data_IF_175209721408
#
_entry.id   IF_175209721408
#
_cell.length_a   1.000
_cell.length_b   1.000
_cell.length_c   1.000
_cell.angle_alpha   90.00
_cell.angle_beta   90.00
_cell.angle_gamma   90.00
#
_symmetry.space_group_name_H-M   'P 1'
#
loop_
_entity.id
_entity.type
_entity.pdbx_description
1 polymer ?
#
# COMPACT_ATOMS: atom_id res chain seq x y z
N UNK A 1 3.76 3.55 -18.61
CA UNK A 1 3.01 3.69 -17.86
C UNK A 1 4.12 3.74 -16.64
N UNK A 2 3.09 4.46 -15.79
CA UNK A 2 4.02 4.36 -14.44
C UNK A 2 3.93 3.50 -13.33
N UNK A 3 5.25 3.16 -12.65
CA UNK A 3 4.82 1.60 -12.03
C UNK A 3 3.52 1.63 -10.24
N UNK A 4 3.04 0.37 -10.07
CA UNK A 4 2.72 0.47 -8.82
C UNK A 4 3.86 0.14 -7.59
N UNK A 5 4.20 0.88 -6.48
CA UNK A 5 5.02 0.30 -5.38
C UNK A 5 3.82 -0.36 -4.26
N UNK A 6 4.52 -1.52 -4.11
CA UNK A 6 3.78 -2.73 -3.02
C UNK A 6 4.57 -2.97 -2.17
N UNK A 7 4.50 -2.11 -0.88
CA UNK A 7 5.03 -2.04 0.14
C UNK A 7 4.56 -2.92 1.55
N UNK A 8 5.48 -4.03 2.38
CA UNK A 8 4.79 -4.85 3.10
C UNK A 8 5.10 -4.79 4.47
N UNK A 9 4.83 -4.37 5.11
CA UNK A 9 5.67 -4.43 6.76
C UNK A 9 6.14 -5.25 7.16
N UNK A 10 5.76 -6.67 6.74
CA UNK A 10 6.70 -7.53 6.86
C UNK A 10 6.13 -8.69 6.15
N UNK A 11 7.19 -9.71 5.86
CA UNK A 11 7.07 -10.50 4.63
C UNK A 11 5.93 -11.75 5.03
N UNK A 12 5.59 -12.06 6.16
CA UNK A 12 4.74 -12.72 6.97
C UNK A 12 3.10 -12.47 5.76
N UNK A 13 3.37 -11.03 5.24
CA UNK A 13 1.87 -10.69 4.67
C UNK A 13 1.87 -11.04 3.47
N UNK A 14 2.94 -11.54 2.98
CA UNK A 14 3.35 -11.99 1.10
C UNK A 14 1.93 -12.49 0.70
N UNK A 15 1.36 -13.92 1.47
CA UNK A 15 0.17 -14.81 1.24
C UNK A 15 -1.22 -13.79 0.63
N UNK A 16 -1.16 -12.83 1.13
CA UNK A 16 -2.33 -11.71 0.75
C UNK A 16 -1.58 -10.61 -0.42
N UNK A 17 -0.70 -10.35 -0.09
CA UNK A 17 -0.18 -9.05 -1.11
C UNK A 17 0.21 -9.76 -2.34
N UNK A 18 0.67 -11.45 -2.01
CA UNK A 18 0.47 -12.31 -3.99
C UNK A 18 -0.79 -12.09 -4.57
N UNK A 19 -2.22 -11.69 -4.16
CA UNK A 19 -3.23 -11.52 -4.68
C UNK A 19 -3.13 -10.49 -5.70
N UNK A 20 -2.70 -8.89 -5.11
CA UNK A 20 -2.30 -8.17 -5.85
C UNK A 20 -1.22 -8.17 -6.65
N UNK A 21 0.02 -8.83 -6.54
CA UNK A 21 0.65 -9.03 -7.60
C UNK A 21 0.63 -9.66 -8.86
N UNK A 22 -0.59 -10.81 -8.50
CA UNK A 22 -1.22 -11.58 -9.58
C UNK A 22 -1.96 -10.85 -9.85
N UNK A 23 -2.57 -10.09 -9.51
CA UNK A 23 -3.57 -8.89 -10.78
C UNK A 23 -3.04 -8.12 -11.66
N UNK A 24 -1.92 -7.40 -10.84
CA UNK A 24 -0.83 -6.84 -11.51
C UNK A 24 -0.33 -7.22 -12.79
N UNK A 25 0.07 -8.83 -12.88
CA UNK A 25 0.55 -9.69 -13.57
C UNK A 25 0.10 -9.66 -14.78
N UNK A 26 -1.62 -10.18 -14.25
CA UNK A 26 -2.60 -10.39 -15.10
C UNK A 26 -2.66 -9.04 -16.18
N UNK A 27 -3.04 -8.06 -15.45
CA UNK A 27 -3.02 -6.99 -16.44
C UNK A 27 -1.40 -5.92 -17.17
N UNK A 28 -0.62 -6.65 -17.22
CA UNK A 28 1.01 -6.38 -17.22
C UNK A 28 1.06 -5.02 -17.23
N UNK A 29 0.57 -4.20 -15.89
CA UNK A 29 1.37 -3.22 -15.28
C UNK A 29 2.44 -3.45 -14.37
N UNK A 30 3.98 -2.17 -14.89
CA UNK A 30 4.80 -2.68 -13.67
C UNK A 30 4.62 -2.71 -12.54
N UNK A 31 5.25 -2.81 -11.78
CA UNK A 31 5.23 -2.94 -10.15
C UNK A 31 6.81 -3.35 -9.60
N UNK A 32 6.77 -3.30 -8.17
CA UNK A 32 7.78 -3.56 -7.38
C UNK A 32 7.28 -3.72 -6.48
N UNK A 33 7.99 -5.02 -5.12
CA UNK A 33 7.38 -5.35 -3.86
C UNK A 33 8.52 -5.29 -3.33
N UNK A 34 8.25 -4.26 -1.97
CA UNK A 34 9.44 -3.75 -0.96
C UNK A 34 8.62 -3.79 0.87
N UNK A 35 9.94 -4.98 1.18
CA UNK A 35 9.55 -4.85 2.70
C UNK A 35 9.80 -3.38 3.30
N UNK A 36 9.17 -2.92 4.24
CA UNK A 36 9.66 -1.44 4.78
C UNK A 36 8.56 -1.91 5.92
N UNK A 37 9.44 -1.54 7.07
CA UNK A 37 8.38 -1.57 8.33
C UNK A 37 8.43 0.18 8.91
N UNK A 38 7.42 0.41 9.20
CA UNK A 38 6.44 2.04 9.75
C UNK A 38 7.48 1.97 11.08
N UNK A 39 7.70 0.89 11.91
CA UNK A 39 8.21 0.81 13.24
C UNK A 39 9.51 0.34 13.11
N UNK A 40 9.74 -0.52 11.96
CA UNK A 40 11.00 -1.32 12.17
C UNK A 40 12.30 -0.46 11.58
N UNK A 41 11.79 -0.21 10.51
CA UNK A 41 12.44 0.73 9.19
C UNK A 41 11.89 2.02 8.66
N UNK A 42 12.03 2.84 9.68
CA UNK A 42 11.41 4.07 9.44
C UNK A 42 11.82 4.84 8.51
N UNK A 43 13.51 4.90 8.84
CA UNK A 43 13.73 5.94 7.36
C UNK A 43 13.73 5.43 6.34
N UNK A 44 14.15 4.17 5.92
CA UNK A 44 13.47 3.37 4.74
C UNK A 44 12.34 3.48 4.37
N UNK A 45 11.10 3.42 4.89
CA UNK A 45 9.92 3.62 4.81
C UNK A 45 10.07 5.29 3.93
N UNK A 46 10.34 5.92 4.99
CA UNK A 46 10.25 7.59 4.45
C UNK A 46 11.23 7.79 3.19
N UNK A 47 12.51 7.50 2.96
CA UNK A 47 13.11 7.53 2.01
C UNK A 47 12.18 7.10 0.77
N UNK A 48 11.85 5.73 1.02
CA UNK A 48 11.04 5.26 -0.45
C UNK A 48 9.90 6.13 -0.28
N UNK A 49 9.55 6.19 0.06
CA UNK A 49 7.95 7.17 0.16
C UNK A 49 8.45 9.04 -0.94
N UNK A 50 9.54 9.54 0.05
CA UNK A 50 9.89 10.40 -0.67
C UNK A 50 10.22 10.51 -1.65
N UNK A 51 10.90 9.39 -2.25
CA UNK A 51 11.75 9.30 -3.70
C UNK A 51 10.65 8.74 -4.65
N UNK A 52 9.46 8.35 -4.40
CA UNK A 52 8.77 7.41 -5.40
C UNK A 52 7.87 8.50 -6.40
N UNK A 53 8.05 9.23 -6.69
CA UNK A 53 7.76 10.10 -7.51
C UNK A 53 8.60 10.72 -8.69
N UNK A 54 9.43 10.64 -7.91
CA UNK A 54 11.09 10.65 -8.80
C UNK A 54 11.39 9.29 -9.13
N UNK A 55 11.14 8.15 -8.65
CA UNK A 55 11.44 6.78 -8.96
C UNK A 55 10.66 6.23 -10.41
N UNK A 56 9.51 7.12 -11.23
CA UNK A 56 9.08 6.54 -11.36
C UNK A 56 7.54 5.49 -11.05
N UNK A 57 7.33 6.01 -10.14
CA UNK A 57 6.01 5.67 -9.55
C UNK A 57 5.12 6.23 -9.75
N UNK A 58 3.28 6.08 -9.94
CA UNK A 58 2.45 6.71 -9.97
C UNK A 58 1.58 6.58 -8.84
N UNK A 59 1.59 5.10 -8.04
CA UNK A 59 0.54 5.04 -7.04
C UNK A 59 1.36 3.79 -6.11
N UNK A 60 1.04 4.42 -4.99
CA UNK A 60 1.37 3.10 -3.95
C UNK A 60 0.49 2.11 -2.73
N UNK A 61 0.58 0.75 -3.34
CA UNK A 61 0.20 -0.02 -2.27
C UNK A 61 0.88 -0.36 -0.73
N UNK A 62 0.09 -0.06 0.14
CA UNK A 62 0.73 -0.35 1.77
C UNK A 62 -0.12 -1.18 2.48
N UNK A 63 0.72 -2.47 3.14
CA UNK A 63 -0.07 -3.66 3.69
C UNK A 63 0.62 -3.70 5.12
N UNK A 64 -0.42 -3.78 6.28
CA UNK A 64 -0.08 -4.11 7.37
C UNK A 64 -1.09 -4.29 8.00
N UNK A 65 -0.95 -5.04 9.25
CA UNK A 65 -1.35 -5.94 10.22
C UNK A 65 -1.68 -5.42 11.77
N UNK A 66 -2.27 -5.73 12.58
CA UNK A 66 -2.39 -5.37 13.48
C UNK A 66 -2.33 -3.63 13.58
N UNK A 67 -1.59 -2.88 14.42
CA UNK A 67 -1.21 -1.56 14.68
C UNK A 67 -0.74 -1.19 13.37
N UNK A 68 -1.73 -1.58 12.52
CA UNK A 68 -1.13 -1.28 10.81
C UNK A 68 -0.96 0.72 10.66
N UNK A 69 0.45 1.23 10.90
CA UNK A 69 0.60 2.55 10.50
C UNK A 69 1.31 2.46 9.41
N UNK A 70 1.78 1.90 8.60
CA UNK A 70 2.56 1.87 7.26
C UNK A 70 1.87 2.74 6.23
N UNK A 71 0.61 2.38 6.21
CA UNK A 71 0.00 3.50 4.80
C UNK A 71 0.27 4.96 5.35
N UNK A 72 -0.63 5.22 6.57
CA UNK A 72 -0.74 6.43 6.54
C UNK A 72 1.07 7.33 6.89
N UNK A 73 2.10 6.50 7.59
CA UNK A 73 2.96 6.67 7.34
C UNK A 73 4.07 6.97 6.40
N UNK A 74 3.73 6.40 4.92
CA UNK A 74 3.92 6.71 3.84
C UNK A 74 3.12 7.76 3.25
N UNK A 75 2.22 7.99 3.56
CA UNK A 75 1.05 8.85 2.77
C UNK A 75 1.38 9.99 3.26
N UNK A 76 2.34 10.44 4.68
CA UNK A 76 2.81 11.45 5.51
C UNK A 76 4.12 11.96 4.36
N UNK A 77 4.56 11.18 3.93
CA UNK A 77 5.96 11.19 3.14
C UNK A 77 6.03 11.61 1.46
N UNK A 78 5.10 11.28 0.98
CA UNK A 78 4.54 11.41 -0.53
C UNK A 78 3.33 11.95 -1.03
N UNK A 79 3.54 12.69 -2.19
CA UNK A 79 2.63 13.45 -2.73
C UNK A 79 1.71 12.00 -3.75
N UNK A 80 1.98 11.13 -4.43
CA UNK A 80 1.33 9.84 -4.84
C UNK A 80 0.10 9.07 -3.92
N UNK A 81 -1.18 9.01 -4.90
CA UNK A 81 -1.65 8.07 -3.95
C UNK A 81 -1.50 7.11 -3.56
N UNK A 82 -1.90 6.91 -2.25
CA UNK A 82 -1.28 5.76 -1.26
C UNK A 82 -2.81 4.84 -1.11
N UNK A 83 -2.95 3.82 -1.14
CA UNK A 83 -4.08 2.57 -1.20
C UNK A 83 -3.20 1.93 0.23
N UNK A 84 -4.32 1.40 0.87
CA UNK A 84 -3.82 0.57 1.99
C UNK A 84 -4.87 -0.34 2.27
N UNK A 85 -3.85 -2.05 2.48
CA UNK A 85 -4.50 -2.64 2.82
C UNK A 85 -4.41 -3.39 4.32
N UNK A 86 -5.27 -3.01 4.78
CA UNK A 86 -5.32 -4.18 6.51
C UNK A 86 -5.40 -5.06 6.07
N UNK A 87 -4.43 -5.80 7.19
CA UNK A 87 -4.02 -7.11 7.07
C UNK A 87 -4.43 -7.64 8.24
N UNK A 88 -5.49 -8.81 7.82
CA UNK A 88 -6.19 -9.70 9.01
C UNK A 88 -4.89 -10.84 10.06
N UNK A 89 -5.36 -10.27 11.38
CA UNK A 89 -4.26 -10.99 12.61
C UNK A 89 -5.02 -11.88 13.21
N UNK A 90 -4.75 -12.73 13.98
CA UNK A 90 -5.00 -13.11 15.04
C UNK A 90 -5.75 -12.75 16.02
N UNK A 91 -5.19 -11.45 16.25
CA UNK A 91 -6.41 -10.48 17.87
C UNK A 91 -7.44 -9.76 16.74
N UNK A 92 -8.25 -9.61 17.18
CA UNK A 92 -9.44 -9.02 16.31
C UNK A 92 -9.76 -8.84 14.83
N UNK A 93 -9.29 -9.76 14.35
CA UNK A 93 -9.69 -10.40 13.44
C UNK A 93 -9.68 -9.13 12.24
N UNK A 94 -8.62 -8.31 12.11
CA UNK A 94 -8.23 -7.26 11.09
C UNK A 94 -8.88 -6.31 11.53
N UNK A 95 -9.76 -6.01 12.71
CA UNK A 95 -10.67 -4.79 13.13
C UNK A 95 -9.36 -3.64 13.42
N UNK A 96 -8.58 -3.74 14.30
CA UNK A 96 -7.12 -3.19 14.66
C UNK A 96 -6.81 -2.81 13.42
N UNK A 97 -5.96 -3.45 12.20
CA UNK A 97 -5.60 -2.58 11.27
C UNK A 97 -6.66 -1.76 10.31
N UNK A 98 -7.54 -2.54 10.67
CA UNK A 98 -8.61 -1.46 9.77
C UNK A 98 -8.64 0.08 10.17
N UNK A 99 -9.06 -0.06 11.26
CA UNK A 99 -9.24 1.66 11.91
C UNK A 99 -7.78 1.93 12.48
N UNK A 100 -6.55 1.18 12.48
CA UNK A 100 -5.39 1.91 12.37
C UNK A 100 -5.08 2.88 10.81
N UNK A 101 -5.46 1.54 10.05
CA UNK A 101 -5.49 2.46 8.27
C UNK A 101 -6.06 3.76 7.67
N UNK A 102 -7.39 2.94 8.26
CA UNK A 102 -8.79 4.13 7.68
C UNK A 102 -8.50 5.58 8.30
N UNK A 103 -8.58 5.51 9.79
CA UNK A 103 -8.45 6.69 10.68
C UNK A 103 -7.72 7.60 10.57
N UNK A 104 -7.56 8.31 9.82
CA UNK A 104 -6.89 9.37 8.76
C UNK A 104 -6.44 10.80 9.39
N UNK A 105 -6.09 11.67 9.95
CA UNK A 105 -6.17 13.11 10.21
C UNK A 105 -6.36 13.42 8.78
N UNK A 106 -6.68 14.96 8.88
CA UNK A 106 -7.54 15.98 7.63
C UNK A 106 -5.67 15.85 7.18
N UNK A 107 -5.49 15.90 5.78
CA UNK A 107 -4.43 17.04 5.28
C UNK A 107 -3.83 15.45 4.17
N UNK A 108 -4.10 14.12 5.48
CA UNK A 108 -3.07 12.98 5.01
C UNK A 108 -4.30 11.77 4.77
N UNK A 109 -4.65 11.97 3.05
CA UNK A 109 -5.37 10.76 2.82
C UNK A 109 -4.87 9.59 2.76
N UNK A 110 -5.89 8.70 3.14
CA UNK A 110 -5.22 6.83 2.40
C UNK A 110 -6.54 6.27 2.02
N UNK A 111 -6.25 5.88 0.97
CA UNK A 111 -7.60 5.06 -0.09
C UNK A 111 -7.23 3.85 0.93
N UNK A 112 -8.51 3.22 1.67
CA UNK A 112 -8.48 1.82 2.53
C UNK A 112 -9.44 0.96 1.66
N UNK A 113 -8.96 -0.06 1.31
CA UNK A 113 -9.41 -1.21 0.69
C UNK A 113 -10.25 -2.02 2.07
N UNK A 114 -10.89 -3.57 1.81
CA UNK A 114 -11.55 -4.34 2.67
C UNK A 114 -10.25 -5.16 3.33
N UNK A 115 -10.44 -5.84 4.63
CA UNK A 115 -9.28 -6.42 5.15
C UNK A 115 -8.90 -7.48 4.37
N UNK A 116 -8.09 -7.56 4.72
CA UNK A 116 -7.13 -8.84 2.98
C UNK A 116 -7.90 -8.52 1.50
N UNK A 117 -8.06 -7.22 1.28
CA UNK A 117 -8.96 -6.88 0.16
C UNK A 117 -7.54 -6.68 -1.20
N UNK A 118 -6.19 -7.10 -1.17
CA UNK A 118 -5.41 -6.94 -1.93
C UNK A 118 -5.62 -6.86 -3.59
N UNK A 119 -6.72 -7.91 -3.98
CA UNK A 119 -6.95 -7.92 -5.81
C UNK A 119 -8.03 -6.64 -5.51
N UNK A 120 -8.71 -5.27 -4.53
CA UNK A 120 -9.31 -4.87 -5.18
C UNK A 120 -8.51 -3.25 -4.66
N UNK A 121 -7.22 -3.72 -4.18
CA UNK A 121 -6.49 -2.40 -4.12
C UNK A 121 -5.42 -2.54 -4.98
N UNK A 122 -5.06 -3.69 -5.76
CA UNK A 122 -4.35 -4.09 -7.25
C UNK A 122 -5.28 -3.09 -8.41
N UNK A 123 -6.33 -3.40 -8.13
CA UNK A 123 -7.68 -3.46 -9.47
C UNK A 123 -7.82 -1.34 -9.29
N UNK A 124 -7.78 -1.01 -8.23
CA UNK A 124 -7.60 0.29 -7.67
C UNK A 124 -6.60 1.11 -8.06
N UNK A 125 -5.22 0.82 -7.96
CA UNK A 125 -4.33 0.77 -8.41
C UNK A 125 -4.03 1.33 -10.02
N UNK A 126 -5.07 0.65 -10.35
CA UNK A 126 -4.58 0.34 -12.05
C UNK A 126 -5.80 1.18 -12.32
N UNK A 127 -7.26 2.20 -11.81
CA UNK A 127 -7.89 2.68 -11.84
C UNK A 127 -7.24 4.12 -12.31
N UNK A 128 -6.51 4.30 -10.71
CA UNK A 128 -5.83 5.42 -10.63
C UNK A 128 -4.20 5.40 -12.32
N UNK A 129 -3.70 5.11 -12.12
CA UNK A 129 -2.66 4.59 -13.44
C UNK A 129 -3.44 5.23 -14.62
N UNK A 130 -4.87 4.88 -14.96
CA UNK A 130 -5.44 4.79 -16.69
C UNK A 130 -5.99 6.38 -16.42
N UNK A 131 -5.78 6.77 -15.50
CA UNK A 131 -6.74 8.36 -15.38
C UNK A 131 -6.00 9.44 -16.03
N UNK A 132 -3.97 8.95 -16.30
CA UNK A 132 -3.45 9.71 -16.79
C UNK A 132 -3.14 9.01 -18.16
N UNK A 133 -3.05 7.84 -18.31
CA UNK A 133 -2.62 7.02 -19.29
C UNK A 133 -3.16 6.29 -20.66
N UNK A 134 -3.81 6.85 -21.61
CA UNK A 134 -4.72 6.23 -22.66
C UNK A 134 -4.57 4.90 -23.24
#
# INVERSE_FOLDING_TARGET
>A
MKKVAIIMGSDSDLPVVKKAVDVLREYEVPFEVHVLSAHRTPEQAKAFASLAAENDFGVMIAAAGKAAHLAGAIAANTVLPVIGIPIKASVLDGMDALLSTVQMPAGIPVATVAIDGAANAALLAIQILAVGDA
#
